data_IF_872229036181
#
_entry.id   IF_872229036181
#
_cell.length_a   1.000
_cell.length_b   1.000
_cell.length_c   1.000
_cell.angle_alpha   90.00
_cell.angle_beta   90.00
_cell.angle_gamma   90.00
#
_symmetry.space_group_name_H-M   'P 1'
#
loop_
_entity.id
_entity.type
_entity.pdbx_description
1 polymer ?
#
# COMPACT_ATOMS: atom_id res chain seq x y z
N UNK A 1 9.25 6.45 2.12
CA UNK A 1 8.18 6.46 1.22
C UNK A 1 7.96 5.20 1.33
N UNK A 2 6.51 4.27 0.99
CA UNK A 2 6.96 2.83 0.78
C UNK A 2 5.86 2.25 -0.15
N UNK A 3 6.29 1.55 -0.78
CA UNK A 3 5.18 1.37 -2.28
C UNK A 3 5.26 -0.11 -2.45
N UNK A 4 4.17 -0.69 -2.08
CA UNK A 4 3.18 -2.12 -2.13
C UNK A 4 2.28 -2.50 -3.29
N UNK A 5 2.50 -3.38 -3.44
CA UNK A 5 1.63 -3.57 -4.22
C UNK A 5 0.56 -5.51 -3.68
N UNK A 6 -0.95 -5.13 -4.06
CA UNK A 6 -1.73 -6.24 -3.57
C UNK A 6 -2.59 -6.24 -4.47
N UNK A 7 -2.99 -7.65 -4.15
CA UNK A 7 -3.39 -8.24 -5.02
C UNK A 7 -5.73 -7.27 -5.29
N UNK A 8 -6.28 -7.35 -6.26
CA UNK A 8 -7.66 -6.79 -6.02
C UNK A 8 -8.50 -7.39 -5.37
N UNK A 9 -8.46 -8.58 -5.52
CA UNK A 9 -9.53 -9.64 -4.91
C UNK A 9 -9.01 -10.29 -3.72
N UNK A 10 -9.33 -9.90 -2.76
CA UNK A 10 -9.11 -10.51 -1.74
C UNK A 10 -10.32 -11.59 -0.66
N UNK A 11 -11.45 -11.16 -0.57
CA UNK A 11 -12.39 -11.70 -0.33
C UNK A 11 -12.91 -13.08 -1.24
N UNK A 12 -12.39 -12.73 -2.93
CA UNK A 12 -12.81 -14.31 -3.16
C UNK A 12 -11.68 -15.66 -2.52
N UNK A 13 -10.66 -14.92 -2.79
CA UNK A 13 -9.71 -15.83 -2.41
C UNK A 13 -9.74 -16.31 -0.66
N UNK A 14 -9.99 -16.04 0.36
CA UNK A 14 -10.13 -16.13 1.11
C UNK A 14 -11.74 -17.27 1.32
N UNK A 15 -13.27 -16.77 0.67
CA UNK A 15 -13.90 -17.84 0.97
C UNK A 15 -13.82 -18.92 -0.28
N UNK A 16 -12.62 -19.08 -1.48
CA UNK A 16 -12.11 -19.98 -1.25
C UNK A 16 -11.00 -21.71 -0.64
N UNK A 17 -10.06 -20.51 -0.03
CA UNK A 17 -9.92 -20.74 0.89
C UNK A 17 -9.44 -21.43 2.29
N UNK A 18 -10.89 -21.06 2.65
CA UNK A 18 -11.11 -20.69 4.36
C UNK A 18 -12.08 -21.58 4.65
N UNK A 19 -12.22 -22.99 5.26
CA UNK A 19 -13.21 -23.75 5.29
C UNK A 19 -12.90 -24.86 6.64
N UNK A 20 -13.52 -25.10 8.04
CA UNK A 20 -13.02 -26.06 8.61
C UNK A 20 -14.23 -27.66 8.11
N UNK A 21 -13.83 -28.36 8.80
CA UNK A 21 -14.71 -29.51 9.27
C UNK A 21 -14.39 -30.11 9.99
N UNK A 22 -14.07 -29.56 11.07
CA UNK A 22 -14.02 -29.73 12.53
C UNK A 22 -15.22 -29.71 13.44
N UNK A 23 -15.51 -30.60 13.93
CA UNK A 23 -16.77 -30.28 14.81
C UNK A 23 -16.64 -30.04 15.98
N UNK A 24 -15.37 -29.74 16.81
CA UNK A 24 -15.24 -28.75 18.09
C UNK A 24 -15.62 -27.16 17.58
N UNK A 25 -16.15 -26.60 18.06
CA UNK A 25 -16.51 -24.76 17.97
C UNK A 25 -14.86 -23.96 17.93
N UNK A 26 -13.94 -24.65 19.25
CA UNK A 26 -13.15 -23.81 19.58
C UNK A 26 -11.62 -24.55 18.50
N UNK A 27 -11.80 -25.43 18.03
CA UNK A 27 -10.85 -25.68 17.46
C UNK A 27 -10.89 -25.46 15.83
N UNK A 28 -12.34 -25.32 15.32
CA UNK A 28 -12.56 -24.68 14.59
C UNK A 28 -12.33 -23.45 14.46
N UNK A 29 -12.64 -22.53 14.85
CA UNK A 29 -12.03 -21.15 15.21
C UNK A 29 -10.62 -20.85 15.07
N UNK A 30 -9.83 -21.70 15.85
CA UNK A 30 -8.23 -21.70 15.67
C UNK A 30 -7.79 -21.94 14.07
N UNK A 31 -8.05 -23.17 13.57
CA UNK A 31 -7.99 -23.62 12.25
C UNK A 31 -8.77 -22.68 11.21
N UNK A 32 -9.90 -21.90 11.10
CA UNK A 32 -10.24 -21.11 10.15
C UNK A 32 -9.15 -19.98 10.25
N UNK A 33 -8.93 -19.67 11.91
CA UNK A 33 -7.95 -18.23 11.83
C UNK A 33 -6.58 -18.50 11.17
N UNK A 34 -5.89 -20.07 11.80
CA UNK A 34 -4.80 -20.10 10.59
C UNK A 34 -4.98 -20.14 9.59
N UNK A 35 -5.87 -20.83 9.19
CA UNK A 35 -5.75 -20.91 7.36
C UNK A 35 -6.36 -19.29 6.56
N UNK A 36 -6.71 -18.83 7.26
CA UNK A 36 -7.30 -17.04 6.95
C UNK A 36 -5.83 -16.33 7.14
N UNK A 37 -4.81 -16.72 7.76
CA UNK A 37 -3.99 -16.10 8.29
C UNK A 37 -2.42 -16.54 7.17
N UNK A 38 -2.73 -18.04 6.63
CA UNK A 38 -2.21 -18.43 6.17
C UNK A 38 -2.30 -17.70 4.37
N UNK A 39 -3.83 -18.03 3.94
CA UNK A 39 -4.32 -17.44 2.49
C UNK A 39 -3.67 -16.21 2.58
N UNK A 40 -3.63 -14.88 3.43
CA UNK A 40 -3.14 -13.73 3.45
C UNK A 40 -1.87 -13.72 3.17
N UNK A 41 -0.76 -14.22 4.03
CA UNK A 41 0.78 -14.60 4.02
C UNK A 41 0.56 -14.90 2.49
N UNK A 42 0.17 -15.84 1.97
CA UNK A 42 0.73 -16.07 0.56
C UNK A 42 0.03 -15.19 -0.50
N UNK A 43 -0.46 -14.25 -0.43
CA UNK A 43 -1.02 -13.10 -1.10
C UNK A 43 -0.20 -11.79 -0.92
N UNK A 44 0.76 -11.83 0.39
CA UNK A 44 1.61 -10.79 0.30
C UNK A 44 2.70 -10.59 -0.51
N UNK A 45 2.68 -9.93 -1.30
CA UNK A 45 3.51 -9.52 -3.02
C UNK A 45 4.78 -8.35 -2.06
N UNK A 46 5.46 -8.30 -0.93
CA UNK A 46 5.84 -7.29 -0.30
C UNK A 46 5.65 -5.91 -0.73
N UNK A 47 6.64 -5.00 -0.20
CA UNK A 47 6.59 -3.75 -0.10
C UNK A 47 8.22 -3.02 -0.48
N UNK A 48 8.41 -2.24 -1.21
CA UNK A 48 9.69 -1.48 -1.18
C UNK A 48 9.95 0.10 -0.63
N UNK A 49 10.55 -0.25 0.75
CA UNK A 49 11.15 0.81 1.28
C UNK A 49 11.60 1.60 0.24
N UNK A 50 11.49 3.32 0.14
CA UNK A 50 12.49 4.29 -0.13
C UNK A 50 12.91 5.17 0.66
N UNK A 51 13.52 5.86 0.80
CA UNK A 51 14.18 6.96 1.95
C UNK A 51 14.62 7.95 1.06
N UNK A 52 13.93 8.75 0.74
CA UNK A 52 14.23 10.33 -0.07
C UNK A 52 14.57 11.19 0.71
N UNK A 53 15.27 12.09 0.50
CA UNK A 53 16.06 13.24 0.95
C UNK A 53 15.77 14.30 0.33
N UNK A 54 15.50 15.45 0.73
CA UNK A 54 15.13 16.79 0.18
C UNK A 54 16.35 17.93 1.02
N UNK A 55 16.82 18.49 -0.12
CA UNK A 55 18.08 19.77 0.43
C UNK A 55 17.00 20.83 0.02
N UNK A 56 15.64 21.30 -0.75
CA UNK A 56 14.93 22.34 -1.03
C UNK A 56 13.48 21.92 -0.96
N UNK A 57 13.30 23.01 0.07
CA UNK A 57 11.63 23.16 0.67
C UNK A 57 10.54 22.89 -0.66
N UNK A 58 10.87 23.85 -1.67
CA UNK A 58 10.32 23.87 -2.76
C UNK A 58 9.89 21.76 -3.71
N UNK A 59 11.06 21.35 -3.39
CA UNK A 59 11.06 20.16 -4.20
C UNK A 59 10.35 19.32 -3.21
N UNK A 60 10.84 19.70 -1.70
CA UNK A 60 9.46 18.42 -0.33
C UNK A 60 8.49 18.63 -0.92
N UNK A 61 7.58 20.17 -1.48
CA UNK A 61 6.54 20.29 -1.05
C UNK A 61 5.72 20.26 -2.62
N UNK A 62 6.29 20.13 -3.76
CA UNK A 62 5.85 19.68 -5.01
C UNK A 62 5.24 18.19 -4.90
N UNK A 63 7.04 17.38 -4.30
CA UNK A 63 6.31 15.36 -3.88
C UNK A 63 5.49 15.74 -3.25
N UNK A 64 5.21 16.40 -2.39
CA UNK A 64 3.98 16.14 -1.25
C UNK A 64 2.62 16.36 -1.74
N UNK A 65 2.49 17.33 -2.82
CA UNK A 65 1.43 17.52 -3.87
C UNK A 65 1.38 16.68 -4.68
N UNK A 66 2.26 16.47 -5.30
CA UNK A 66 2.37 14.88 -6.24
C UNK A 66 1.73 13.55 -5.32
N UNK A 67 2.14 13.48 -4.01
CA UNK A 67 1.81 12.30 -3.55
C UNK A 67 -0.21 12.48 -3.10
N UNK A 68 -0.81 13.80 -2.96
CA UNK A 68 -2.23 13.96 -2.63
C UNK A 68 -2.75 13.96 -3.97
N UNK A 69 -2.14 14.24 -4.83
CA UNK A 69 -2.94 14.31 -6.30
C UNK A 69 -2.85 12.88 -6.40
N UNK A 70 -1.92 12.27 -6.28
CA UNK A 70 -1.97 11.10 -6.89
C UNK A 70 -0.97 11.03 -8.18
N UNK A 71 -0.78 11.68 -8.75
CA UNK A 71 -0.12 11.91 -9.67
C UNK A 71 1.81 11.12 -9.33
N UNK A 72 1.94 11.02 -8.34
CA UNK A 72 3.11 10.27 -8.16
C UNK A 72 2.98 8.52 -8.51
N UNK A 73 1.59 8.02 -7.92
CA UNK A 73 0.81 7.03 -8.10
C UNK A 73 1.39 6.72 -9.58
N UNK A 74 0.86 7.33 -10.49
CA UNK A 74 0.81 7.36 -11.88
C UNK A 74 1.93 7.14 -12.43
N UNK A 75 2.74 7.90 -11.95
CA UNK A 75 4.40 7.94 -12.67
C UNK A 75 4.99 6.66 -12.00
N UNK A 76 4.66 6.19 -10.71
CA UNK A 76 5.22 5.19 -10.26
C UNK A 76 4.83 3.91 -11.11
N UNK A 77 3.63 3.27 -11.33
CA UNK A 77 2.90 2.27 -12.34
C UNK A 77 3.93 1.94 -14.11
N UNK A 78 4.32 3.14 -14.44
CA UNK A 78 4.97 3.26 -15.56
C UNK A 78 6.24 2.40 -14.89
N UNK A 79 6.92 2.37 -13.76
CA UNK A 79 8.36 2.22 -13.08
C UNK A 79 8.09 0.84 -12.50
N UNK A 80 7.04 0.78 -11.82
CA UNK A 80 7.27 -0.81 -11.10
C UNK A 80 6.31 -2.10 -11.52
N UNK A 81 5.20 -1.91 -11.73
CA UNK A 81 4.01 -2.69 -12.72
C UNK A 81 5.07 -3.47 -14.27
N UNK A 82 5.81 -4.07 -13.80
CA UNK A 82 6.47 -4.83 -14.35
C UNK A 82 5.34 -6.35 -15.33
N UNK A 83 5.55 -6.46 -16.48
CA UNK A 83 4.69 -7.29 -17.34
C UNK A 83 4.79 -8.81 -16.34
N UNK A 84 5.76 -8.84 -15.75
CA UNK A 84 5.83 -10.46 -15.39
C UNK A 84 4.98 -10.21 -14.12
N UNK A 85 4.64 -9.13 -13.23
CA UNK A 85 3.83 -8.95 -12.01
C UNK A 85 2.30 -8.84 -12.77
N UNK A 86 2.60 -8.64 -13.70
CA UNK A 86 0.91 -8.32 -14.32
C UNK A 86 0.37 -9.93 -14.84
N UNK A 87 1.25 -10.82 -14.92
CA UNK A 87 0.98 -11.87 -15.99
C UNK A 87 1.25 -12.82 -14.13
N UNK A 88 1.61 -12.88 -13.24
CA UNK A 88 2.03 -13.88 -12.29
C UNK A 88 0.72 -13.68 -11.19
N UNK A 89 -0.10 -12.34 -11.18
CA UNK A 89 -1.18 -12.30 -11.01
C UNK A 89 -2.60 -12.16 -11.48
N UNK A 90 -2.60 -12.91 -12.98
CA UNK A 90 -4.09 -13.14 -14.07
C UNK A 90 -4.56 -14.35 -13.26
N UNK A 91 -5.52 -14.53 -13.21
CA UNK A 91 -6.81 -13.26 -13.36
C UNK A 91 -7.40 -12.46 -12.37
N UNK A 92 -6.06 -12.61 -10.96
CA UNK A 92 -7.05 -11.50 -10.11
C UNK A 92 -6.52 -9.53 -10.12
N UNK A 93 -5.73 -10.36 -10.77
CA UNK A 93 -5.29 -8.54 -10.84
C UNK A 93 -4.53 -7.80 -9.69
N UNK A 94 -3.56 -6.74 -10.07
CA UNK A 94 -2.83 -5.89 -8.92
C UNK A 94 -3.18 -4.79 -8.86
N UNK A 95 -2.89 -3.97 -7.98
CA UNK A 95 -2.77 -2.29 -7.72
C UNK A 95 -1.88 -2.01 -6.93
N UNK A 96 -0.90 -1.39 -7.16
CA UNK A 96 0.28 -0.82 -6.56
C UNK A 96 -0.23 0.42 -5.56
N UNK A 97 0.37 0.68 -4.45
CA UNK A 97 -0.01 1.48 -3.65
C UNK A 97 1.08 2.11 -2.96
N UNK A 98 1.08 3.76 -2.82
CA UNK A 98 1.98 3.99 -2.57
C UNK A 98 1.76 5.03 -0.93
N UNK A 99 2.45 4.72 -0.11
CA UNK A 99 2.43 5.20 1.41
C UNK A 99 3.55 6.53 1.87
N UNK A 100 3.53 7.41 1.74
CA UNK A 100 4.45 8.65 2.45
C UNK A 100 3.72 9.14 4.10
N UNK A 101 4.90 9.21 4.87
CA UNK A 101 4.22 9.37 6.14
C UNK A 101 4.11 11.12 6.22
N UNK A 102 2.92 11.54 7.14
CA UNK A 102 3.26 12.77 6.96
C UNK A 102 3.62 13.19 8.30
N UNK A 103 4.10 12.69 9.32
CA UNK A 103 4.83 12.96 10.30
C UNK A 103 6.16 13.79 9.94
N UNK A 104 6.97 12.11 8.73
CA UNK A 104 8.43 12.87 8.04
C UNK A 104 7.87 13.81 7.19
N UNK A 105 6.76 14.11 6.30
CA UNK A 105 7.02 15.54 5.69
C UNK A 105 7.15 16.63 6.22
N UNK A 106 6.25 16.74 7.55
CA UNK A 106 6.34 18.08 8.24
C UNK A 106 7.26 18.23 8.91
N UNK A 107 8.21 17.05 9.46
CA UNK A 107 9.65 17.46 10.19
C UNK A 107 10.67 18.03 9.53
N UNK A 108 10.25 17.53 7.96
CA UNK A 108 11.16 17.57 6.80
C UNK A 108 11.18 19.38 6.30
N UNK A 109 9.46 19.80 6.26
CA UNK A 109 9.67 21.16 6.35
C UNK A 109 10.17 21.99 6.97
N UNK A 110 9.53 21.72 8.58
CA UNK A 110 9.91 22.36 9.38
C UNK A 110 12.02 22.29 9.60
N UNK A 111 12.95 21.48 9.10
CA UNK A 111 14.03 21.64 9.09
C UNK A 111 14.85 22.28 7.90
N UNK A 112 13.88 21.96 7.04
CA UNK A 112 13.87 23.23 5.74
C UNK A 112 13.60 24.47 5.74
N UNK A 113 12.89 24.92 7.23
CA UNK A 113 12.58 26.50 7.45
C UNK A 113 11.03 27.17 7.23
N UNK A 114 10.41 25.57 6.39
CA UNK A 114 9.13 25.98 5.85
C UNK A 114 8.20 25.75 6.94
N UNK A 115 6.61 26.12 6.58
CA UNK A 115 5.54 25.32 7.19
C UNK A 115 4.75 24.14 5.82
N UNK A 116 4.33 23.22 6.75
CA UNK A 116 3.41 22.15 5.95
C UNK A 116 2.49 22.77 4.92
N UNK A 117 2.25 22.54 3.79
CA UNK A 117 1.03 22.98 3.03
C UNK A 117 0.19 22.18 3.68
N UNK A 118 -0.91 22.92 4.34
CA UNK A 118 -2.29 22.14 4.60
C UNK A 118 -3.18 21.59 3.47
N UNK A 119 -3.31 20.16 3.58
CA UNK A 119 -4.22 19.22 2.42
C UNK A 119 -6.04 20.22 2.75
N UNK A 120 -6.14 20.50 1.38
CA UNK A 120 -7.74 21.93 1.64
C UNK A 120 -8.68 20.63 1.93
N UNK A 121 -9.03 21.01 2.69
CA UNK A 121 -10.45 20.10 3.66
C UNK A 121 -11.50 21.22 2.68
N UNK A 122 -11.91 20.23 1.70
CA UNK A 122 -13.07 20.79 0.85
C UNK A 122 -14.34 20.58 1.61
N UNK A 123 -14.46 21.82 2.35
CA UNK A 123 -15.89 21.94 2.71
C UNK A 123 -16.48 22.59 2.27
N UNK A 124 -17.53 21.76 1.77
CA UNK A 124 -19.07 22.01 0.67
C UNK A 124 -20.24 20.81 0.45
#
# INVERSE_FOLDING_TARGET
MRVRTEYLEHESALRRGVSSEKPHPLERRFELFGRSAAVLRARDMGSVGCHITFTQLDNLQAFWADYLSGALLEAMKEVFITEGMRAAAAPEGVRLLISVDQDDYEEACRLLGGAPRSPHHGGG
#
